data_IF_369491134156
#
_entry.id   IF_369491134156
#
_cell.length_a   1.000
_cell.length_b   1.000
_cell.length_c   1.000
_cell.angle_alpha   90.00
_cell.angle_beta   90.00
_cell.angle_gamma   90.00
#
_symmetry.space_group_name_H-M   'P 1'
#
loop_
_entity.id
_entity.type
_entity.pdbx_description
1 polymer ?
#
# COMPACT_ATOMS: atom_id res chain seq x y z
N UNK A 1 23.84 6.68 10.15
CA UNK A 1 23.43 6.38 12.46
C UNK A 1 22.82 8.01 12.93
N UNK A 2 21.91 7.78 13.32
CA UNK A 2 20.88 8.82 14.03
C UNK A 2 22.09 9.03 15.37
N UNK A 3 21.73 10.39 15.61
CA UNK A 3 23.20 10.82 16.32
C UNK A 3 22.02 12.34 16.91
N UNK A 4 22.54 12.40 17.96
CA UNK A 4 22.49 13.70 19.28
C UNK A 4 23.58 14.35 19.06
N UNK A 5 23.76 15.52 18.48
CA UNK A 5 24.95 16.36 18.91
C UNK A 5 25.11 17.42 19.84
N UNK A 6 26.52 17.42 20.39
CA UNK A 6 26.66 18.12 21.51
C UNK A 6 26.30 19.12 21.18
N UNK A 7 25.41 20.19 22.31
CA UNK A 7 24.69 21.57 22.27
C UNK A 7 23.65 21.40 23.35
N UNK A 8 23.26 22.44 23.22
CA UNK A 8 22.08 23.11 23.91
C UNK A 8 20.52 22.82 23.03
N UNK A 9 19.59 21.94 23.59
CA UNK A 9 18.33 21.73 23.30
C UNK A 9 17.41 22.60 24.40
N UNK A 10 16.31 23.37 23.48
CA UNK A 10 15.21 24.10 24.24
C UNK A 10 14.17 23.42 23.45
N UNK A 11 13.37 22.91 24.67
CA UNK A 11 11.97 22.58 24.42
C UNK A 11 11.00 23.73 24.46
N UNK A 12 10.22 24.01 23.62
CA UNK A 12 9.41 25.14 23.54
C UNK A 12 8.28 24.62 23.66
N UNK A 13 7.25 24.82 24.27
CA UNK A 13 5.70 24.50 24.31
C UNK A 13 4.84 25.64 24.10
N UNK A 14 3.69 25.70 23.36
CA UNK A 14 2.63 27.29 22.70
C UNK A 14 1.79 26.61 22.23
N UNK A 15 1.12 27.23 21.59
CA UNK A 15 -0.48 27.11 20.86
C UNK A 15 -0.32 27.43 19.25
N UNK A 16 1.37 28.00 19.40
CA UNK A 16 1.50 27.88 17.86
C UNK A 16 3.06 28.32 17.57
N UNK A 17 3.60 28.34 16.66
CA UNK A 17 4.93 28.03 16.47
C UNK A 17 5.32 29.78 16.86
N UNK A 18 4.41 30.85 16.95
CA UNK A 18 4.80 31.99 16.70
C UNK A 18 4.50 32.47 18.53
N UNK A 19 4.17 31.49 19.20
CA UNK A 19 3.17 31.87 20.25
C UNK A 19 4.01 30.74 21.14
N UNK A 20 5.11 30.43 21.74
CA UNK A 20 6.08 29.52 22.36
C UNK A 20 6.68 30.17 23.86
N UNK A 21 6.47 29.37 24.86
CA UNK A 21 7.57 29.44 25.97
C UNK A 21 8.66 28.21 26.02
N UNK A 22 10.14 29.01 26.52
CA UNK A 22 10.62 28.29 27.11
C UNK A 22 10.16 26.80 27.98
N UNK A 23 10.37 25.58 27.77
CA UNK A 23 9.93 24.95 28.44
C UNK A 23 10.32 23.84 29.88
N UNK A 24 12.08 23.71 28.65
CA UNK A 24 12.86 22.72 29.27
C UNK A 24 14.05 23.37 28.53
N UNK A 25 15.17 23.23 29.25
CA UNK A 25 16.56 22.77 28.32
C UNK A 25 17.46 21.67 29.09
N UNK A 26 18.24 20.76 27.45
CA UNK A 26 18.82 19.86 27.96
C UNK A 26 20.48 20.06 26.90
N UNK A 27 20.97 19.55 28.04
CA UNK A 27 22.56 20.41 27.57
C UNK A 27 23.48 18.65 27.63
N UNK A 28 23.84 18.20 26.41
CA UNK A 28 24.61 17.37 26.03
C UNK A 28 25.89 17.82 25.65
N UNK A 29 26.78 17.07 26.57
CA UNK A 29 28.11 17.35 26.68
C UNK A 29 28.99 16.70 25.56
N UNK A 30 28.51 15.10 24.84
CA UNK A 30 28.91 14.78 24.15
C UNK A 30 27.95 14.50 22.71
N UNK A 31 28.66 14.28 21.84
CA UNK A 31 27.56 13.36 20.83
C UNK A 31 26.95 12.08 21.64
N UNK A 32 25.65 11.92 21.43
CA UNK A 32 25.51 10.44 21.47
C UNK A 32 24.93 10.03 19.79
N UNK A 33 25.17 8.61 19.87
CA UNK A 33 24.52 7.92 18.74
C UNK A 33 23.51 7.08 18.89
N UNK A 34 22.23 7.59 19.14
CA UNK A 34 20.70 6.97 19.12
C UNK A 34 20.52 5.78 18.72
N UNK A 35 21.20 5.38 17.91
CA UNK A 35 20.92 4.11 16.68
C UNK A 35 21.72 4.16 15.24
N UNK A 36 21.98 3.62 14.99
CA UNK A 36 22.95 2.88 13.63
C UNK A 36 22.04 2.22 12.71
N UNK A 37 22.11 2.90 11.79
CA UNK A 37 21.25 2.31 10.28
C UNK A 37 22.32 2.51 9.56
N UNK A 38 21.65 1.40 8.48
CA UNK A 38 22.41 1.12 6.86
C UNK A 38 21.90 2.55 6.22
N UNK A 39 22.72 3.16 5.12
CA UNK A 39 22.28 3.78 4.30
C UNK A 39 21.19 3.34 3.25
N UNK A 40 20.40 4.47 2.92
CA UNK A 40 19.33 4.19 1.47
C UNK A 40 20.17 4.51 0.60
N UNK A 41 20.43 3.21 -0.56
CA UNK A 41 21.48 3.70 -1.63
C UNK A 41 20.34 4.81 -2.26
N UNK A 42 21.37 5.79 -2.56
CA UNK A 42 20.87 6.70 -3.82
C UNK A 42 21.42 5.76 -5.19
N UNK A 43 22.47 5.16 -4.90
CA UNK A 43 23.55 4.35 -6.36
C UNK A 43 23.47 2.93 -5.83
N UNK A 44 22.49 2.17 -5.71
CA UNK A 44 22.45 0.76 -5.11
C UNK A 44 22.92 0.06 -6.66
N UNK A 45 24.27 -0.83 -6.32
CA UNK A 45 25.07 -1.57 -7.13
C UNK A 45 24.45 -2.76 -6.14
N UNK A 46 23.66 -3.95 -7.09
CA UNK A 46 23.26 -4.87 -6.60
C UNK A 46 23.24 -5.51 -5.31
N UNK A 47 22.91 -5.55 -4.07
CA UNK A 47 23.30 -6.26 -2.89
C UNK A 47 21.52 -7.10 -2.78
N UNK A 48 21.48 -8.39 -3.29
CA UNK A 48 20.18 -9.47 -2.69
C UNK A 48 20.61 -9.16 -1.36
N UNK A 49 19.77 -8.63 -0.24
CA UNK A 49 19.57 -8.66 1.21
C UNK A 49 18.89 -9.68 1.28
N UNK A 50 19.24 -10.57 2.38
CA UNK A 50 18.66 -11.90 3.15
C UNK A 50 17.29 -11.39 4.16
N UNK A 51 16.84 -11.54 3.84
CA UNK A 51 15.44 -11.40 5.03
C UNK A 51 15.58 -12.69 5.63
N UNK A 52 15.41 -12.14 7.37
CA UNK A 52 15.18 -13.03 8.02
C UNK A 52 13.55 -12.98 8.43
N UNK A 53 12.84 -14.23 7.73
CA UNK A 53 11.59 -14.31 8.05
C UNK A 53 11.19 -15.42 9.39
N UNK A 54 10.53 -15.44 10.19
CA UNK A 54 9.52 -15.84 10.89
C UNK A 54 9.54 -17.16 10.76
N UNK A 55 10.04 -18.31 11.02
CA UNK A 55 9.94 -20.16 10.82
C UNK A 55 8.24 -20.22 11.74
N UNK A 56 7.33 -19.20 11.52
CA UNK A 56 6.03 -19.95 12.12
C UNK A 56 4.64 -20.14 11.20
N UNK A 57 4.90 -20.25 9.96
CA UNK A 57 4.12 -20.85 8.84
C UNK A 57 4.09 -21.99 8.59
N UNK A 58 4.60 -23.24 9.51
CA UNK A 58 4.42 -25.05 8.84
C UNK A 58 3.21 -25.37 8.57
N UNK A 59 2.55 -24.67 8.42
CA UNK A 59 0.75 -25.19 8.28
C UNK A 59 0.85 -25.52 6.89
N UNK A 60 1.57 -24.15 6.03
CA UNK A 60 1.55 -24.55 4.66
C UNK A 60 2.34 -25.11 4.19
N UNK A 61 3.79 -25.24 4.88
CA UNK A 61 4.66 -25.54 3.97
C UNK A 61 5.10 -26.89 3.27
N UNK A 62 4.05 -27.57 3.60
CA UNK A 62 4.35 -29.31 2.70
C UNK A 62 3.38 -28.91 1.08
N UNK A 63 2.50 -27.84 1.48
CA UNK A 63 1.79 -27.71 0.01
C UNK A 63 2.55 -26.78 -0.50
N UNK A 64 2.94 -25.28 0.09
CA UNK A 64 4.10 -24.34 -0.80
C UNK A 64 5.20 -25.00 -1.42
N UNK A 65 6.16 -26.22 -0.86
CA UNK A 65 6.65 -26.94 -0.96
C UNK A 65 6.42 -27.74 -2.35
N UNK A 66 5.33 -28.09 -3.19
CA UNK A 66 4.77 -28.72 -4.19
C UNK A 66 4.78 -27.85 -5.50
N UNK A 67 4.55 -26.79 -4.94
CA UNK A 67 4.83 -25.36 -6.34
C UNK A 67 5.93 -25.83 -7.06
N UNK A 68 5.58 -25.71 -8.73
CA UNK A 68 6.78 -25.55 -9.34
C UNK A 68 7.02 -23.72 -8.93
N UNK A 69 7.67 -23.09 -9.64
CA UNK A 69 8.32 -21.95 -9.97
C UNK A 69 7.77 -21.33 -10.56
N UNK A 70 7.51 -21.77 -11.15
CA UNK A 70 6.27 -21.54 -12.46
C UNK A 70 4.51 -21.07 -11.53
N UNK A 71 4.23 -22.22 -11.06
CA UNK A 71 3.26 -21.73 -10.23
C UNK A 71 3.39 -20.63 -9.02
N UNK A 72 4.44 -20.51 -8.44
CA UNK A 72 4.76 -19.74 -7.60
C UNK A 72 4.82 -18.39 -8.33
N UNK A 73 5.49 -18.07 -9.58
CA UNK A 73 5.50 -16.77 -10.33
C UNK A 73 3.68 -16.42 -9.99
N UNK A 74 2.53 -17.29 -10.07
CA UNK A 74 1.58 -17.02 -10.35
C UNK A 74 1.09 -16.34 -9.00
N UNK A 75 1.64 -16.73 -7.88
CA UNK A 75 1.07 -16.47 -6.51
C UNK A 75 1.64 -14.41 -7.09
N UNK A 76 2.73 -14.72 -7.16
CA UNK A 76 3.07 -13.03 -6.90
C UNK A 76 2.50 -11.94 -8.26
N UNK A 77 0.86 -12.86 -8.48
CA UNK A 77 0.36 -11.67 -9.65
C UNK A 77 -0.98 -11.37 -8.97
N UNK A 78 -1.91 -10.29 -8.23
CA UNK A 78 -3.01 -9.80 -8.34
C UNK A 78 -4.17 -10.18 -9.23
N UNK A 79 -5.03 -10.80 -8.45
CA UNK A 79 -6.07 -11.63 -9.44
C UNK A 79 -5.69 -12.18 -11.03
N UNK A 80 -4.59 -12.97 -11.14
CA UNK A 80 -4.41 -13.68 -11.87
C UNK A 80 -5.33 -14.45 -12.59
N UNK A 81 -5.51 -15.00 -13.85
CA UNK A 81 -6.74 -15.63 -14.37
C UNK A 81 -5.78 -16.36 -15.74
N UNK A 82 -6.17 -17.77 -15.89
CA UNK A 82 -5.10 -18.57 -16.64
C UNK A 82 -5.85 -18.01 -18.12
N UNK A 83 -7.17 -17.44 -18.64
CA UNK A 83 -7.86 -17.12 -19.49
C UNK A 83 -7.63 -15.74 -19.93
N UNK A 84 -6.70 -15.10 -19.32
CA UNK A 84 -6.75 -13.49 -19.63
C UNK A 84 -8.04 -12.96 -19.18
N UNK A 85 -7.77 -12.14 -17.55
CA UNK A 85 -9.28 -10.89 -17.27
C UNK A 85 -8.54 -9.87 -18.33
N UNK A 86 -9.68 -9.47 -19.17
CA UNK A 86 -10.02 -7.89 -19.28
C UNK A 86 -9.65 -6.81 -18.48
N UNK A 87 -9.93 -7.06 -17.19
CA UNK A 87 -10.04 -6.39 -16.14
C UNK A 87 -8.98 -6.14 -15.12
N UNK A 88 -8.24 -4.95 -15.29
CA UNK A 88 -7.31 -4.67 -14.22
C UNK A 88 -7.17 -5.45 -12.88
N UNK A 89 -8.55 -5.72 -12.54
CA UNK A 89 -8.70 -5.85 -11.00
C UNK A 89 -9.47 -7.06 -10.73
N UNK A 90 -9.03 -8.14 -12.06
CA UNK A 90 -9.59 -9.62 -12.21
C UNK A 90 -11.21 -9.52 -12.12
N UNK A 91 -10.99 -10.49 -10.98
CA UNK A 91 -12.13 -11.02 -10.70
C UNK A 91 -13.29 -10.68 -9.28
N UNK A 92 -12.56 -9.77 -9.20
CA UNK A 92 -12.24 -9.36 -7.31
C UNK A 92 -14.20 -8.55 -7.60
N UNK A 93 -14.36 -7.71 -8.88
CA UNK A 93 -15.96 -7.04 -9.23
C UNK A 93 -16.96 -8.42 -9.21
N UNK A 94 -16.54 -9.52 -9.16
CA UNK A 94 -17.34 -10.68 -9.56
C UNK A 94 -17.90 -11.29 -8.01
N UNK A 95 -16.79 -10.89 -7.17
CA UNK A 95 -17.12 -11.10 -5.66
C UNK A 95 -17.56 -10.25 -4.74
N UNK A 96 -16.93 -8.70 -4.84
CA UNK A 96 -17.73 -7.22 -4.66
C UNK A 96 -17.95 -6.28 -5.65
N UNK A 97 -18.96 -5.83 -5.82
CA UNK A 97 -18.80 -4.69 -6.70
C UNK A 97 -18.50 -3.51 -6.65
N UNK A 98 -17.64 -3.10 -6.86
CA UNK A 98 -16.38 -2.13 -6.92
C UNK A 98 -15.03 -2.28 -6.20
N UNK A 99 -15.11 -3.17 -6.19
CA UNK A 99 -13.63 -3.74 -5.42
C UNK A 99 -12.30 -3.42 -6.37
N UNK A 100 -11.40 -3.60 -5.33
CA UNK A 100 -10.09 -2.77 -6.42
C UNK A 100 -8.99 -3.73 -6.53
N UNK A 101 -9.54 -5.30 -6.67
CA UNK A 101 -8.21 -5.91 -6.53
C UNK A 101 -8.80 -7.24 -5.98
N UNK A 102 -8.11 -8.34 -6.14
CA UNK A 102 -7.76 -9.24 -5.61
C UNK A 102 -6.14 -9.88 -5.49
N UNK A 103 -6.00 -10.90 -4.53
CA UNK A 103 -5.11 -11.83 -4.88
C UNK A 103 -5.04 -12.99 -5.40
N UNK A 104 -3.89 -13.64 -6.34
CA UNK A 104 -4.55 -14.85 -6.97
C UNK A 104 -5.72 -15.70 -6.47
N UNK A 105 -6.64 -16.07 -7.79
CA UNK A 105 -7.32 -16.70 -7.14
C UNK A 105 -7.51 -18.38 -7.93
N UNK A 106 -6.46 -18.78 -8.57
CA UNK A 106 -5.99 -20.10 -9.18
C UNK A 106 -6.11 -20.92 -8.13
N UNK A 107 -5.54 -20.76 -6.89
CA UNK A 107 -5.62 -22.03 -6.01
C UNK A 107 -6.34 -22.12 -4.72
N UNK A 108 -7.60 -21.48 -5.20
CA UNK A 108 -8.48 -21.28 -4.51
C UNK A 108 -9.26 -22.82 -4.29
N UNK A 109 -9.01 -23.92 -4.86
CA UNK A 109 -9.52 -25.50 -5.27
C UNK A 109 -8.82 -26.46 -4.29
N UNK A 110 -7.54 -25.31 -4.29
CA UNK A 110 -6.26 -26.51 -3.32
C UNK A 110 -6.43 -25.73 -1.77
N UNK A 111 -7.18 -25.11 -1.35
CA UNK A 111 -7.64 -24.35 -0.10
C UNK A 111 -6.81 -23.08 0.13
N UNK A 112 -6.15 -22.31 -0.77
CA UNK A 112 -5.28 -20.71 -0.67
C UNK A 112 -6.60 -20.07 -1.00
N UNK A 113 -7.23 -19.43 -0.60
CA UNK A 113 -8.35 -18.21 -0.25
C UNK A 113 -8.24 -16.85 -1.05
N UNK A 114 -8.16 -16.30 -2.47
CA UNK A 114 -8.39 -15.16 -2.57
C UNK A 114 -8.63 -13.98 -2.17
N UNK A 115 -8.12 -13.76 -1.51
CA UNK A 115 -8.51 -11.67 -0.68
C UNK A 115 -8.64 -10.67 -1.36
N UNK A 116 -10.31 -9.97 -1.38
CA UNK A 116 -11.01 -9.01 -1.76
C UNK A 116 -9.88 -8.01 -1.33
N UNK A 117 -9.81 -6.91 -2.36
CA UNK A 117 -8.99 -5.88 -2.02
C UNK A 117 -10.24 -4.50 -2.10
N UNK A 118 -10.23 -3.69 -1.26
CA UNK A 118 -11.16 -2.24 -2.03
C UNK A 118 -10.08 -0.77 -1.67
N UNK A 119 -10.46 0.04 -1.95
CA UNK A 119 -10.12 1.21 -1.70
C UNK A 119 -10.94 2.23 -0.72
N UNK A 120 -10.44 3.25 -0.68
CA UNK A 120 -11.23 4.61 -0.26
C UNK A 120 -10.17 4.87 1.32
N UNK A 121 -9.22 5.67 1.78
CA UNK A 121 -8.74 6.39 2.34
C UNK A 121 -9.82 7.12 3.23
N UNK A 122 -10.91 7.55 2.60
CA UNK A 122 -12.29 8.55 3.48
C UNK A 122 -13.32 7.54 3.62
N UNK A 123 -13.33 6.20 4.15
CA UNK A 123 -14.40 5.43 4.32
C UNK A 123 -14.12 3.94 3.00
N UNK A 124 -14.73 3.42 2.87
CA UNK A 124 -14.74 2.04 1.93
C UNK A 124 -15.12 2.42 0.47
N UNK A 125 -14.48 2.20 -0.56
CA UNK A 125 -15.03 2.40 -2.01
C UNK A 125 -15.47 1.57 -2.69
N UNK A 126 -17.13 0.99 -2.71
CA UNK A 126 -17.28 0.08 -3.15
C UNK A 126 -18.50 0.65 -3.91
N UNK A 127 -18.78 -0.09 -5.34
CA UNK A 127 -20.07 0.51 -6.01
C UNK A 127 -21.31 0.37 -4.97
N UNK A 128 -22.04 1.08 -5.11
CA UNK A 128 -23.28 1.62 -4.26
C UNK A 128 -24.04 0.88 -4.56
N UNK A 129 -24.63 0.27 -5.53
CA UNK A 129 -25.81 -1.32 -6.23
C UNK A 129 -25.19 -1.75 -7.00
N UNK A 130 -25.56 -3.36 -6.71
CA UNK A 130 -24.97 -3.83 -7.44
C UNK A 130 -26.16 -5.16 -7.71
N UNK A 131 -26.13 -5.56 -9.00
CA UNK A 131 -27.09 -6.64 -9.58
C UNK A 131 -26.51 -7.71 -9.28
N UNK A 132 -27.58 -9.08 -9.13
CA UNK A 132 -27.10 -10.62 -9.20
C UNK A 132 -27.94 -11.15 -10.17
N UNK A 133 -27.20 -11.75 -11.09
CA UNK A 133 -27.84 -12.90 -11.91
C UNK A 133 -27.27 -13.74 -12.24
N UNK A 134 -27.23 -15.20 -13.54
CA UNK A 134 -26.86 -16.40 -13.77
C UNK A 134 -24.74 -15.97 -13.75
N UNK A 135 -24.74 -15.20 -14.10
CA UNK A 135 -22.84 -14.82 -14.71
C UNK A 135 -22.41 -14.16 -13.20
N UNK A 136 -23.09 -13.69 -11.98
CA UNK A 136 -22.66 -13.53 -11.11
C UNK A 136 -23.09 -11.99 -10.42
N UNK A 137 -22.25 -11.52 -9.46
CA UNK A 137 -22.49 -10.18 -9.38
C UNK A 137 -21.79 -9.31 -10.44
N UNK A 138 -22.49 -8.27 -10.21
CA UNK A 138 -22.07 -6.72 -11.10
C UNK A 138 -22.38 -5.64 -10.68
N UNK A 139 -21.58 -4.42 -11.32
CA UNK A 139 -22.04 -3.02 -10.83
C UNK A 139 -23.46 -2.58 -11.46
N UNK A 140 -23.97 -2.13 -10.79
CA UNK A 140 -25.34 -1.30 -11.22
C UNK A 140 -25.14 0.32 -11.24
N UNK A 141 -25.33 1.01 -12.20
CA UNK A 141 -25.13 2.20 -12.28
C UNK A 141 -23.52 2.75 -13.02
N UNK A 142 -23.02 4.16 -12.54
CA UNK A 142 -22.05 4.88 -13.15
C UNK A 142 -21.28 4.96 -12.24
N UNK A 143 -19.86 4.38 -12.20
CA UNK A 143 -18.36 4.56 -11.26
C UNK A 143 -18.08 5.91 -11.12
N UNK A 144 -18.29 6.65 -12.32
CA UNK A 144 -17.71 8.22 -12.45
C UNK A 144 -18.75 8.66 -13.10
N UNK A 145 -19.00 10.01 -12.05
CA UNK A 145 -20.62 10.61 -11.67
C UNK A 145 -20.73 11.66 -13.45
N UNK A 146 -21.15 11.02 -14.34
CA UNK A 146 -21.45 11.77 -15.78
C UNK A 146 -20.99 13.01 -15.53
N UNK A 147 -21.51 14.30 -14.70
CA UNK A 147 -20.35 15.72 -15.11
C UNK A 147 -19.07 15.52 -14.70
N UNK A 148 -18.04 14.63 -14.19
CA UNK A 148 -16.81 14.25 -13.88
C UNK A 148 -16.31 13.81 -15.29
N UNK A 149 -17.23 12.78 -15.99
CA UNK A 149 -16.56 11.77 -17.37
C UNK A 149 -15.86 12.87 -18.71
N UNK A 150 -16.42 13.93 -18.54
CA UNK A 150 -15.49 14.65 -19.82
C UNK A 150 -14.41 15.18 -19.44
N UNK A 151 -13.94 15.18 -17.57
CA UNK A 151 -12.93 15.60 -17.15
C UNK A 151 -11.99 13.90 -17.43
N UNK A 152 -11.84 12.95 -17.59
CA UNK A 152 -11.39 12.05 -17.34
C UNK A 152 -10.92 11.44 -18.65
N UNK A 153 -9.30 11.00 -18.41
CA UNK A 153 -8.74 10.52 -19.71
C UNK A 153 -9.78 9.27 -20.30
N UNK A 154 -9.93 8.97 -21.71
CA UNK A 154 -10.75 8.01 -22.34
C UNK A 154 -9.90 6.30 -22.10
N UNK A 155 -8.45 6.59 -21.18
CA UNK A 155 -8.11 4.83 -21.33
C UNK A 155 -8.70 4.98 -19.45
N UNK A 156 -8.72 5.60 -18.98
CA UNK A 156 -9.32 5.68 -17.22
C UNK A 156 -10.69 5.22 -17.53
N UNK A 157 -11.80 5.96 -18.18
CA UNK A 157 -12.85 5.62 -18.48
C UNK A 157 -12.96 4.62 -18.93
N UNK A 158 -12.15 3.78 -20.07
CA UNK A 158 -12.44 2.46 -20.62
C UNK A 158 -11.61 1.54 -19.27
N UNK A 159 -10.98 1.67 -18.49
CA UNK A 159 -10.06 1.08 -17.78
C UNK A 159 -11.06 0.79 -16.74
N UNK A 160 -11.76 1.58 -16.25
CA UNK A 160 -12.99 1.67 -14.62
C UNK A 160 -14.44 0.89 -16.12
N UNK A 161 -14.42 0.63 -16.82
CA UNK A 161 -15.56 -0.29 -17.42
C UNK A 161 -16.38 1.30 -17.78
N UNK A 162 -16.06 2.20 -18.07
CA UNK A 162 -16.93 3.15 -18.65
C UNK A 162 -16.89 2.98 -19.79
N UNK A 163 -16.27 1.91 -20.52
CA UNK A 163 -16.18 2.40 -22.06
C UNK A 163 -17.57 2.92 -22.79
N UNK A 164 -17.92 3.22 -24.11
CA UNK A 164 -18.66 3.44 -24.74
C UNK A 164 -19.39 1.90 -25.31
N UNK A 165 -18.54 0.87 -24.99
CA UNK A 165 -19.25 -0.07 -25.71
C UNK A 165 -20.70 -0.62 -25.08
N UNK A 166 -21.44 -0.95 -25.77
CA UNK A 166 -22.93 -1.30 -25.32
C UNK A 166 -23.00 -2.51 -23.68
N UNK A 167 -22.82 -1.70 -23.05
CA UNK A 167 -22.89 -2.78 -21.62
C UNK A 167 -24.42 -3.85 -21.99
N UNK A 168 -23.84 -5.10 -22.05
CA UNK A 168 -25.28 -6.49 -22.49
C UNK A 168 -25.94 -5.84 -21.00
N UNK A 169 -27.14 -5.74 -21.60
CA UNK A 169 -28.37 -5.07 -20.44
C UNK A 169 -28.04 -6.88 -19.59
N UNK A 170 -28.10 -6.66 -18.18
CA UNK A 170 -28.11 -7.58 -17.14
C UNK A 170 -29.50 -7.15 -16.08
N UNK A 171 -30.12 -8.08 -16.16
CA UNK A 171 -31.76 -7.88 -15.43
C UNK A 171 -31.58 -8.50 -13.99
N UNK A 172 -30.04 -9.06 -12.72
CA UNK A 172 -30.85 -9.74 -12.26
C UNK A 172 -31.33 -8.64 -11.13
N UNK A 173 -31.91 -9.59 -10.03
CA UNK A 173 -31.77 -8.86 -8.63
C UNK A 173 -30.84 -7.50 -8.01
N UNK A 174 -31.58 -6.55 -7.72
CA UNK A 174 -30.32 -5.47 -7.46
C UNK A 174 -30.48 -5.08 -6.20
N UNK A 175 -29.48 -4.90 -5.52
CA UNK A 175 -29.15 -4.75 -4.06
C UNK A 175 -28.43 -3.50 -3.50
N UNK A 176 -28.11 -2.76 -2.67
CA UNK A 176 -27.44 -2.03 -1.92
C UNK A 176 -26.23 -2.04 -1.44
N UNK A 177 -25.36 -1.53 -1.32
CA UNK A 177 -24.20 -1.53 -0.67
C UNK A 177 -23.28 -0.05 0.10
N UNK A 178 -23.98 0.39 0.80
CA UNK A 178 -23.70 1.77 1.38
C UNK A 178 -22.55 1.96 2.03
N UNK A 179 -21.37 2.58 2.14
CA UNK A 179 -19.90 2.66 2.86
C UNK A 179 -20.01 3.86 3.66
N UNK A 180 -19.88 3.70 4.82
CA UNK A 180 -19.94 4.91 5.62
C UNK A 180 -19.04 6.08 4.97
N UNK A 181 -18.78 7.36 4.98
CA UNK A 181 -17.74 8.42 4.51
C UNK A 181 -17.44 8.53 5.85
N UNK A 182 -16.18 8.42 6.23
CA UNK A 182 -15.25 9.20 7.46
C UNK A 182 -14.45 10.30 7.04
N UNK A 183 -14.41 10.93 7.90
CA UNK A 183 -13.86 12.97 7.61
C UNK A 183 -12.51 12.16 6.68
N UNK A 184 -11.50 13.24 5.72
CA UNK A 184 -10.88 13.29 4.88
C UNK A 184 -9.58 12.95 5.89
N UNK A 185 -8.83 12.21 5.92
CA UNK A 185 -7.36 12.35 6.41
C UNK A 185 -6.29 13.51 6.88
N UNK A 186 -6.56 14.46 5.89
CA UNK A 186 -6.15 15.87 7.00
C UNK A 186 -7.15 16.42 8.05
N UNK A 187 -8.14 15.97 7.70
CA UNK A 187 -9.10 16.49 8.81
C UNK A 187 -9.15 15.52 10.17
N UNK A 188 -9.00 14.17 9.64
CA UNK A 188 -8.64 13.34 11.34
C UNK A 188 -7.01 13.74 11.99
N UNK A 189 -5.97 13.61 10.95
CA UNK A 189 -4.90 14.37 11.55
C UNK A 189 -4.76 15.66 12.48
N UNK A 190 -6.02 16.57 11.94
CA UNK A 190 -5.93 17.47 12.70
C UNK A 190 -6.80 18.01 14.24
N UNK A 191 -7.09 16.58 13.94
CA UNK A 191 -8.18 16.10 15.54
C UNK A 191 -6.94 16.20 16.60
N UNK A 192 -5.78 15.84 16.45
CA UNK A 192 -5.07 15.08 17.13
C UNK A 192 -5.28 14.11 17.97
N UNK A 193 -6.27 13.27 17.38
CA UNK A 193 -6.67 12.26 18.83
C UNK A 193 -6.82 10.54 17.83
N UNK A 194 -5.57 9.91 18.25
CA UNK A 194 -5.46 8.60 18.23
C UNK A 194 -6.77 7.75 18.19
N UNK A 195 -7.23 7.89 19.16
CA UNK A 195 -8.64 7.23 19.73
C UNK A 195 -9.60 7.00 18.89
N UNK A 196 -9.75 8.70 18.59
CA UNK A 196 -11.17 8.41 17.51
C UNK A 196 -10.70 7.85 15.91
N UNK A 197 -9.23 8.27 15.76
CA UNK A 197 -8.54 7.05 14.52
C UNK A 197 -9.00 5.51 14.51
N UNK A 198 -8.38 5.53 15.45
CA UNK A 198 -8.93 3.90 16.15
C UNK A 198 -10.33 3.45 15.72
N UNK A 199 -11.35 4.33 16.07
CA UNK A 199 -12.52 3.89 15.89
C UNK A 199 -12.74 4.13 14.66
N UNK A 200 -12.22 4.80 14.19
CA UNK A 200 -12.66 5.27 12.58
C UNK A 200 -12.12 3.78 11.54
N UNK A 201 -10.91 3.77 11.92
CA UNK A 201 -10.56 2.12 11.59
C UNK A 201 -11.20 1.00 11.56
N UNK A 202 -11.67 0.76 13.15
CA UNK A 202 -12.66 0.08 13.62
C UNK A 202 -13.65 -0.32 12.55
N UNK A 203 -14.65 1.27 12.48
CA UNK A 203 -15.66 1.28 11.72
C UNK A 203 -15.94 0.98 10.18
N UNK A 204 -14.57 1.14 9.66
CA UNK A 204 -13.94 0.82 8.44
C UNK A 204 -13.87 -0.99 8.04
N UNK A 205 -12.83 -1.47 9.11
CA UNK A 205 -13.00 -2.46 9.78
C UNK A 205 -14.46 -4.00 9.50
N UNK A 206 -15.22 -3.26 10.36
CA UNK A 206 -16.80 -3.88 10.63
C UNK A 206 -17.56 -3.82 9.28
N UNK A 207 -17.24 -3.03 8.07
CA UNK A 207 -17.79 -2.79 6.67
C UNK A 207 -17.25 -3.71 5.90
N UNK A 208 -16.11 -3.52 6.26
CA UNK A 208 -15.43 -4.68 5.19
C UNK A 208 -15.65 -5.99 5.49
N UNK A 209 -15.34 -6.57 6.74
CA UNK A 209 -16.07 -7.73 6.97
C UNK A 209 -17.60 -8.31 6.61
N UNK A 210 -18.35 -7.29 6.66
CA UNK A 210 -19.77 -7.00 6.30
C UNK A 210 -20.09 -7.82 4.68
N UNK A 211 -19.26 -7.06 3.80
CA UNK A 211 -19.51 -7.04 2.68
C UNK A 211 -18.00 -7.80 2.03
N UNK A 212 -17.35 -8.61 2.84
CA UNK A 212 -16.32 -10.15 2.61
C UNK A 212 -15.43 -9.00 1.73
N UNK A 213 -14.63 -7.88 2.15
CA UNK A 213 -13.65 -6.90 1.34
C UNK A 213 -12.49 -7.73 3.05
N UNK A 214 -11.21 -8.45 2.68
CA UNK A 214 -10.09 -8.53 3.32
C UNK A 214 -8.98 -7.53 3.74
N UNK A 215 -9.02 -6.23 2.05
CA UNK A 215 -7.95 -5.96 2.39
C UNK A 215 -8.00 -4.51 1.92
N UNK A 216 -7.64 -3.32 2.79
CA UNK A 216 -7.86 -2.19 2.74
C UNK A 216 -7.05 -1.32 1.95
N UNK A 217 -7.11 -0.96 0.93
CA UNK A 217 -5.97 0.00 0.03
C UNK A 217 -5.53 1.21 1.10
N UNK A 218 -5.62 1.34 2.43
CA UNK A 218 -5.79 2.38 3.02
C UNK A 218 -5.08 2.16 4.53
N UNK A 219 -4.40 3.26 5.05
CA UNK A 219 -4.20 4.32 4.98
C UNK A 219 -3.23 4.65 4.00
N UNK A 220 -3.20 6.58 3.64
CA UNK A 220 -2.16 6.73 2.76
C UNK A 220 -1.67 8.00 3.56
N UNK A 221 0.12 7.69 3.42
CA UNK A 221 0.71 8.41 4.50
C UNK A 221 1.91 8.91 4.11
N UNK A 222 1.15 9.81 3.03
CA UNK A 222 2.67 10.70 2.16
C UNK A 222 2.34 11.68 2.86
N UNK A 223 3.78 12.73 2.79
CA UNK A 223 4.01 13.94 3.58
C UNK A 223 3.16 15.27 2.71
N UNK A 224 2.39 15.84 3.24
CA UNK A 224 2.12 17.01 2.33
C UNK A 224 2.70 18.04 2.17
N UNK A 225 3.91 18.14 1.41
CA UNK A 225 5.01 19.16 0.87
C UNK A 225 4.19 20.10 0.34
N UNK A 226 3.88 19.92 -0.81
CA UNK A 226 3.11 21.12 -1.20
C UNK A 226 1.92 21.18 -1.25
N UNK A 227 0.80 22.17 -1.55
CA UNK A 227 -1.04 22.28 -0.88
C UNK A 227 -1.34 21.67 -2.59
N UNK A 228 -0.64 22.39 -3.69
CA UNK A 228 -0.51 21.86 -5.06
C UNK A 228 -1.16 20.37 -5.28
N UNK A 229 -0.57 19.27 -4.50
CA UNK A 229 -0.85 17.78 -4.34
C UNK A 229 -1.77 17.52 -4.46
N UNK A 230 -2.55 16.74 -5.38
CA UNK A 230 -3.91 16.52 -5.89
C UNK A 230 -4.64 15.14 -4.78
N UNK A 231 -3.36 14.59 -4.21
CA UNK A 231 -4.06 13.68 -3.49
C UNK A 231 -3.70 13.77 -1.53
N UNK A 232 -3.61 15.32 -1.01
CA UNK A 232 -3.24 15.48 -0.40
C UNK A 232 -4.25 15.47 0.90
N UNK A 233 -5.99 15.52 0.49
CA UNK A 233 -6.91 14.94 0.87
C UNK A 233 -6.89 13.88 1.63
N UNK A 234 -6.10 12.75 1.22
CA UNK A 234 -5.72 11.60 2.07
C UNK A 234 -5.08 11.20 2.74
N UNK A 235 -3.87 12.29 2.40
CA UNK A 235 -2.70 12.18 3.51
C UNK A 235 -2.83 12.90 4.85
N UNK A 236 -2.60 12.69 5.79
CA UNK A 236 -2.53 13.09 7.26
C UNK A 236 -2.50 14.85 7.65
N UNK A 237 -0.77 14.54 7.28
CA UNK A 237 -0.48 15.86 7.55
C UNK A 237 1.19 15.59 6.62
N UNK A 238 1.79 17.54 7.04
CA UNK A 238 3.14 17.58 6.61
C UNK A 238 4.23 17.06 7.82
N UNK A 239 3.81 16.60 9.06
CA UNK A 239 4.26 16.35 9.89
C UNK A 239 4.30 14.60 10.42
N UNK A 240 5.86 13.81 9.52
CA UNK A 240 5.74 12.58 9.87
C UNK A 240 5.39 11.84 11.31
N UNK A 241 5.56 12.12 12.43
CA UNK A 241 4.79 11.87 13.90
C UNK A 241 3.24 11.91 14.29
N UNK A 242 2.86 13.09 13.74
CA UNK A 242 1.44 12.81 13.48
C UNK A 242 0.70 12.19 12.90
N UNK A 243 0.79 12.23 11.20
CA UNK A 243 0.74 11.07 10.39
C UNK A 243 0.67 9.91 10.81
N UNK A 244 2.08 9.42 11.00
CA UNK A 244 2.42 8.10 11.55
C UNK A 244 1.24 7.71 12.42
N UNK A 245 1.26 8.53 13.87
CA UNK A 245 0.42 8.24 14.72
C UNK A 245 -1.32 7.88 14.45
N UNK A 246 -1.57 8.96 13.75
CA UNK A 246 -2.44 8.68 13.05
C UNK A 246 -3.11 7.33 12.29
N UNK A 247 -1.94 7.07 11.54
CA UNK A 247 -2.02 5.49 10.95
C UNK A 247 -1.82 4.34 11.65
N UNK A 248 -1.06 4.55 12.82
CA UNK A 248 -1.46 3.55 13.77
C UNK A 248 -2.52 3.67 14.51
N UNK A 249 -3.19 3.88 14.88
CA UNK A 249 -4.33 4.23 15.04
C UNK A 249 -5.33 3.09 14.75
N UNK A 250 -5.69 3.65 13.15
CA UNK A 250 -6.27 3.45 11.74
C UNK A 250 -6.29 2.31 12.35
N UNK A 251 -4.86 1.91 11.66
CA UNK A 251 -4.01 -0.04 11.65
C UNK A 251 -4.44 -0.86 12.66
N UNK A 252 -4.61 -0.60 13.72
CA UNK A 252 -5.12 -1.08 15.07
C UNK A 252 -6.50 -1.21 14.90
N UNK A 253 -7.11 -0.06 14.61
CA UNK A 253 -8.64 -0.37 14.23
C UNK A 253 -9.19 -1.34 13.36
N UNK A 254 -8.95 -1.14 12.10
CA UNK A 254 -9.16 -2.32 10.89
C UNK A 254 -9.12 -3.91 11.66
N UNK A 255 -7.58 -3.89 12.10
CA UNK A 255 -7.17 -4.96 12.80
C UNK A 255 -8.41 -5.87 13.50
N UNK A 256 -8.65 -4.98 14.24
CA UNK A 256 -10.09 -5.59 15.20
C UNK A 256 -10.75 -6.33 14.33
N UNK A 257 -11.10 -6.48 13.43
CA UNK A 257 -11.92 -7.35 12.20
C UNK A 257 -11.21 -8.06 11.34
N UNK A 258 -9.79 -8.31 12.30
CA UNK A 258 -9.32 -9.30 11.14
C UNK A 258 -8.69 -9.01 9.61
N UNK A 259 -8.77 -7.62 9.28
CA UNK A 259 -8.77 -6.99 8.08
C UNK A 259 -7.42 -6.34 7.59
N UNK A 260 -6.98 -6.62 7.00
CA UNK A 260 -4.85 -5.88 6.62
C UNK A 260 -5.18 -4.63 6.02
N UNK A 261 -4.64 -3.45 6.31
CA UNK A 261 -3.97 -2.16 5.85
C UNK A 261 -3.11 -2.16 5.29
N UNK A 262 -3.37 -1.66 4.10
CA UNK A 262 -1.89 -1.83 3.25
C UNK A 262 -1.78 -0.24 3.29
N UNK A 263 -0.43 0.43 4.23
CA UNK A 263 -0.28 1.55 4.54
C UNK A 263 0.33 2.30 3.20
N UNK A 264 0.41 3.64 2.27
CA UNK A 264 0.38 3.45 1.42
C UNK A 264 0.98 5.74 1.25
N UNK A 265 1.62 5.45 0.16
CA UNK A 265 2.46 4.59 -0.83
C UNK A 265 4.09 4.57 -0.86
N UNK A 266 4.76 4.16 -0.32
CA UNK A 266 5.87 3.61 0.28
C UNK A 266 7.10 3.55 -0.75
N UNK A 267 8.00 4.96 -1.08
CA UNK A 267 7.83 6.23 -0.35
C UNK A 267 7.84 6.88 -1.21
N UNK A 268 7.78 8.28 -0.69
CA UNK A 268 7.79 9.52 -1.32
C UNK A 268 7.11 10.07 -2.41
N UNK A 269 5.81 9.50 -2.51
CA UNK A 269 4.60 9.70 -3.35
C UNK A 269 4.49 11.12 -2.83
N UNK A 270 4.67 12.42 -3.41
CA UNK A 270 4.36 13.63 -2.82
C UNK A 270 3.91 14.63 -3.70
N UNK A 271 3.86 14.41 -4.99
CA UNK A 271 3.17 15.19 -6.08
C UNK A 271 2.28 14.31 -7.27
N UNK A 272 1.62 14.44 -7.69
CA UNK A 272 0.89 13.79 -8.68
C UNK A 272 1.46 14.17 -10.41
N UNK A 273 1.88 15.54 -10.31
CA UNK A 273 2.39 15.59 -11.62
C UNK A 273 3.27 14.96 -11.65
N UNK A 274 3.38 14.28 -13.51
CA UNK A 274 4.71 13.21 -13.54
C UNK A 274 4.20 11.84 -13.02
N UNK A 275 4.16 11.73 -12.46
CA UNK A 275 4.26 11.16 -11.02
C UNK A 275 4.92 9.48 -11.41
N UNK A 276 4.35 9.27 -12.46
CA UNK A 276 5.33 7.84 -13.13
C UNK A 276 7.03 8.14 -13.05
N UNK A 277 7.30 9.26 -13.58
CA UNK A 277 8.56 9.58 -13.81
C UNK A 277 9.52 10.55 -12.79
N UNK A 278 8.30 10.67 -11.83
CA UNK A 278 9.68 11.71 -10.67
C UNK A 278 10.39 10.82 -9.98
N UNK A 279 11.77 11.37 -10.34
CA UNK A 279 12.75 11.15 -9.26
C UNK A 279 12.63 11.86 -8.34
N UNK A 280 13.18 11.69 -7.25
CA UNK A 280 12.91 12.21 -6.12
C UNK A 280 14.65 11.92 -5.48
N UNK A 281 15.00 13.20 -4.98
CA UNK A 281 16.62 13.69 -4.65
C UNK A 281 16.68 14.20 -3.34
N UNK A 282 17.03 14.03 -2.52
CA UNK A 282 16.83 14.38 -1.18
C UNK A 282 18.07 13.88 -0.01
N UNK A 283 18.22 14.29 0.87
CA UNK A 283 19.18 13.74 1.95
C UNK A 283 18.57 12.25 3.02
N UNK A 284 19.82 12.24 3.53
CA UNK A 284 19.29 10.51 4.32
C UNK A 284 18.53 10.75 5.36
N UNK A 285 18.95 11.83 6.16
CA UNK A 285 18.00 12.26 7.28
C UNK A 285 16.76 12.53 6.76
N UNK A 286 16.31 13.39 5.85
CA UNK A 286 15.21 14.00 5.46
C UNK A 286 14.91 12.39 4.86
N UNK A 287 14.90 11.86 4.27
CA UNK A 287 13.92 10.61 3.99
C UNK A 287 13.59 9.96 5.26
N UNK A 288 14.53 9.33 6.57
CA UNK A 288 14.21 8.96 7.65
C UNK A 288 13.18 9.85 8.87
N UNK A 289 13.84 11.08 8.80
CA UNK A 289 13.10 11.77 9.72
C UNK A 289 11.89 12.61 9.18
N UNK A 290 11.50 12.52 8.06
CA UNK A 290 10.31 13.58 7.51
C UNK A 290 9.82 12.08 6.76
N UNK A 291 9.95 11.93 5.79
CA UNK A 291 9.17 10.94 4.29
C UNK A 291 8.91 9.43 5.05
N UNK A 292 9.85 8.66 5.67
CA UNK A 292 9.58 7.46 6.37
C UNK A 292 8.92 7.35 7.57
N UNK A 293 8.93 8.71 7.93
CA UNK A 293 8.89 8.67 9.92
C UNK A 293 6.90 7.91 9.99
N UNK A 294 6.40 8.26 8.93
CA UNK A 294 5.04 8.12 8.88
C UNK A 294 4.70 6.44 8.94
N UNK A 295 6.02 6.22 7.88
CA UNK A 295 5.66 4.29 7.88
C UNK A 295 6.32 3.05 8.58
N UNK A 296 7.36 3.89 9.31
CA UNK A 296 7.91 3.51 10.74
C UNK A 296 7.02 3.60 12.22
N UNK A 297 6.19 4.19 11.72
CA UNK A 297 5.15 4.59 13.07
C UNK A 297 4.40 3.60 12.90
N UNK A 298 4.03 3.30 11.47
CA UNK A 298 2.79 2.61 11.54
C UNK A 298 2.86 1.13 11.50
N UNK A 299 3.95 1.21 11.13
CA UNK A 299 4.82 -0.51 11.47
C UNK A 299 4.67 -0.74 12.61
N UNK A 300 5.83 -0.21 13.30
CA UNK A 300 6.29 -0.42 14.67
C UNK A 300 5.01 -0.27 15.84
N UNK A 301 4.36 0.57 16.01
CA UNK A 301 2.88 0.85 16.81
C UNK A 301 1.87 0.27 16.33
N UNK A 302 1.90 0.65 14.66
CA UNK A 302 0.05 0.78 14.39
C UNK A 302 0.03 -1.15 14.24
N UNK A 303 0.85 -2.00 14.12
CA UNK A 303 1.37 -2.76 13.87
C UNK A 303 0.66 -3.93 12.28
N UNK A 304 1.13 -2.41 11.10
CA UNK A 304 0.63 -2.53 9.97
C UNK A 304 1.30 -4.14 9.60
N UNK A 305 0.32 -4.80 8.61
CA UNK A 305 1.12 -6.26 8.13
C UNK A 305 1.23 -5.84 6.60
N UNK A 306 0.98 -4.72 6.07
CA UNK A 306 0.42 -4.81 4.54
C UNK A 306 1.05 -3.01 4.12
N UNK A 307 1.91 -3.10 2.56
CA UNK A 307 2.66 -2.18 2.68
C UNK A 307 1.93 -1.89 1.31
N UNK A 308 2.41 -0.95 0.01
CA UNK A 308 2.05 -0.74 -1.06
C UNK A 308 3.10 -0.03 -1.48
N UNK A 309 4.08 -0.25 -2.44
CA UNK A 309 4.88 0.35 -2.93
C UNK A 309 4.22 1.96 -3.50
N UNK A 310 5.29 2.92 -3.46
CA UNK A 310 5.14 4.17 -4.19
C UNK A 310 5.61 3.91 -5.66
N UNK A 311 4.55 4.73 -6.79
CA UNK A 311 5.22 4.85 -8.34
C UNK A 311 6.33 5.53 -8.45
N UNK A 312 6.98 6.29 -7.80
CA UNK A 312 7.83 7.18 -7.61
C UNK A 312 9.31 6.87 -7.28
N UNK A 313 10.13 7.22 -7.78
CA UNK A 313 11.83 7.11 -7.86
C UNK A 313 12.15 7.67 -6.55
N UNK A 314 13.36 6.71 -6.07
CA UNK A 314 14.32 7.24 -5.08
C UNK A 314 15.48 7.43 -5.65
N UNK A 315 16.25 8.69 -5.91
CA UNK A 315 17.34 8.68 -6.91
C UNK A 315 16.57 7.92 -8.64
N UNK A 316 16.82 7.30 -8.68
CA UNK A 316 16.64 6.84 -10.39
C UNK A 316 15.65 5.45 -10.26
N UNK A 317 15.92 4.65 -8.75
CA UNK A 317 15.20 3.27 -8.24
C UNK A 317 13.58 3.78 -8.44
N UNK A 318 12.92 2.58 -8.98
CA UNK A 318 11.60 2.64 -8.64
C UNK A 318 11.55 2.06 -7.18
N UNK A 319 10.27 2.54 -6.38
CA UNK A 319 9.98 2.64 -5.06
C UNK A 319 9.34 0.80 -5.06
N UNK A 320 8.76 0.44 -5.92
CA UNK A 320 8.69 -1.31 -5.64
C UNK A 320 9.85 -1.94 -6.03
N UNK A 321 10.80 -1.47 -6.68
CA UNK A 321 12.25 -2.18 -7.45
C UNK A 321 13.36 -1.87 -6.72
N UNK A 322 13.08 -1.43 -4.99
CA UNK A 322 14.35 -0.31 -4.42
C UNK A 322 14.84 -1.51 -3.25
N UNK A 323 15.66 -2.57 -2.80
CA UNK A 323 15.82 -3.56 -2.00
C UNK A 323 16.25 -2.78 -0.84
N UNK A 324 17.05 -1.45 -1.29
CA UNK A 324 17.22 -0.31 0.26
C UNK A 324 15.75 0.24 1.17
N UNK A 325 14.82 -0.22 0.37
CA UNK A 325 13.59 0.20 0.56
C UNK A 325 12.67 -0.66 1.71
N UNK A 326 12.53 -1.85 0.81
CA UNK A 326 11.56 -3.24 0.92
C UNK A 326 12.49 -3.85 1.93
N UNK A 327 13.61 -4.10 1.59
CA UNK A 327 14.33 -5.31 2.51
C UNK A 327 15.17 -4.78 3.23
N UNK A 328 16.13 -3.62 3.38
CA UNK A 328 16.74 -3.09 4.28
C UNK A 328 16.06 -2.30 5.32
N UNK A 329 15.24 -1.60 4.87
CA UNK A 329 14.38 -0.69 5.97
C UNK A 329 13.54 -1.12 6.30
N UNK A 330 12.12 -1.31 5.28
CA UNK A 330 11.27 -2.10 5.68
C UNK A 330 11.61 -3.41 6.88
N UNK A 331 12.05 -4.31 6.24
CA UNK A 331 11.86 -5.32 6.44
C UNK A 331 12.98 -5.94 7.95
N UNK A 332 14.29 -5.54 7.30
CA UNK A 332 15.48 -5.70 8.07
C UNK A 332 15.28 -4.42 9.23
N UNK A 333 15.12 -3.11 9.00
CA UNK A 333 15.38 -2.51 10.65
C UNK A 333 14.38 -2.31 11.05
N UNK A 334 12.80 -1.99 10.18
CA UNK A 334 11.91 -2.19 11.17
C UNK A 334 10.94 -3.47 11.52
N UNK A 335 11.41 -4.46 11.34
CA UNK A 335 11.21 -5.62 11.84
C UNK A 335 9.91 -5.97 10.91
N UNK A 336 9.40 -5.47 9.69
CA UNK A 336 8.09 -5.99 8.80
C UNK A 336 8.21 -7.19 8.26
N UNK A 337 7.06 -8.12 8.47
CA UNK A 337 6.68 -9.64 8.45
C UNK A 337 5.84 -9.55 7.42
N UNK A 338 4.97 -8.31 6.99
CA UNK A 338 3.77 -8.81 6.30
C UNK A 338 3.98 -8.90 4.55
N UNK A 339 2.96 -8.34 3.66
CA UNK A 339 3.17 -8.51 2.36
C UNK A 339 3.71 -6.99 1.99
N UNK A 340 4.39 -7.07 0.73
CA UNK A 340 4.14 -5.97 -0.19
C UNK A 340 4.13 -6.01 -1.20
N UNK A 341 3.32 -4.55 -1.69
CA UNK A 341 2.26 -4.82 -2.99
C UNK A 341 3.00 -3.70 -4.03
N UNK A 342 2.91 -3.72 -5.28
CA UNK A 342 3.02 -2.51 -6.03
C UNK A 342 1.89 -1.55 -6.04
N UNK A 343 1.79 -0.21 -6.20
CA UNK A 343 0.66 0.10 -6.87
C UNK A 343 0.55 -0.61 -8.03
N UNK A 344 -1.22 -0.04 -8.58
CA UNK A 344 -1.61 -0.39 -10.36
C UNK A 344 -0.35 -0.12 -10.81
N UNK A 345 -0.09 -1.86 -11.88
CA UNK A 345 0.47 -1.57 -12.94
C UNK A 345 0.15 -1.30 -14.37
N UNK A 346 0.26 -0.70 -14.89
CA UNK A 346 -0.62 0.41 -15.81
C UNK A 346 0.39 0.40 -17.20
N UNK A 347 1.98 0.82 -16.72
CA UNK A 347 2.92 1.19 -17.97
C UNK A 347 4.36 0.39 -17.66
N UNK A 348 4.79 0.76 -18.61
CA UNK A 348 5.96 -0.44 -19.25
C UNK A 348 7.30 -0.38 -18.17
N UNK A 349 7.09 0.02 -16.83
CA UNK A 349 8.55 1.05 -16.10
C UNK A 349 8.49 -0.30 -14.65
N UNK A 350 6.82 -1.02 -14.81
CA UNK A 350 6.78 -1.41 -13.25
C UNK A 350 7.35 -3.00 -13.70
N UNK A 351 8.75 -3.24 -13.72
CA UNK A 351 9.22 -4.82 -13.95
C UNK A 351 8.95 -5.54 -12.84
N UNK A 352 7.99 -6.79 -12.93
CA UNK A 352 7.95 -7.75 -11.59
C UNK A 352 9.31 -8.54 -11.86
N UNK A 353 10.12 -8.54 -12.52
CA UNK A 353 11.66 -9.33 -11.92
C UNK A 353 12.22 -8.40 -11.24
N UNK A 354 12.26 -7.46 -11.75
CA UNK A 354 13.04 -6.28 -10.60
C UNK A 354 12.24 -6.12 -9.53
N UNK A 355 10.60 -5.86 -9.34
CA UNK A 355 9.78 -6.26 -7.97
C UNK A 355 10.18 -6.76 -7.00
N UNK A 356 10.49 -8.54 -7.80
CA UNK A 356 10.29 -9.83 -6.83
C UNK A 356 11.77 -9.80 -6.38
N UNK A 357 12.74 -9.56 -6.83
CA UNK A 357 14.33 -9.57 -6.74
C UNK A 357 14.32 -8.80 -5.20
N UNK A 358 14.04 -7.37 -5.21
CA UNK A 358 14.07 -6.18 -4.41
C UNK A 358 13.33 -6.23 -3.24
N UNK A 359 12.29 -7.08 -2.96
CA UNK A 359 11.48 -7.71 -1.89
C UNK A 359 9.97 -7.18 -1.79
N UNK A 360 9.34 -6.91 -3.20
CA UNK A 360 8.04 -6.91 -3.34
C UNK A 360 7.36 -8.09 -3.40
N UNK A 361 6.23 -8.34 -2.94
CA UNK A 361 5.67 -9.12 -2.69
C UNK A 361 4.53 -9.77 -4.17
N UNK A 362 3.94 -8.69 -4.49
CA UNK A 362 3.09 -9.31 -4.68
C UNK A 362 2.46 -7.88 -6.31
N UNK A 363 1.97 -8.05 -7.41
CA UNK A 363 1.81 -7.12 -8.76
C UNK A 363 0.59 -6.71 -8.54
N UNK A 364 0.45 -5.80 -7.63
CA UNK A 364 -1.33 -5.38 -8.24
C UNK A 364 -1.80 -5.07 -9.72
N UNK A 365 -2.34 -6.27 -10.78
CA UNK A 365 -2.86 -6.33 -11.51
C UNK A 365 -2.72 -7.30 -12.38
N UNK A 366 -3.83 -7.85 -12.85
CA UNK A 366 -4.22 -8.61 -13.55
C UNK A 366 -3.69 -8.64 -15.11
N UNK A 367 -3.13 -7.60 -15.72
CA UNK A 367 -2.63 -6.83 -17.14
C UNK A 367 -1.20 -8.02 -17.46
N UNK A 368 -1.13 -8.79 -16.81
CA UNK A 368 -0.10 -10.13 -17.00
C UNK A 368 1.21 -10.04 -16.62
N UNK A 369 1.86 -9.29 -15.78
CA UNK A 369 3.29 -9.19 -15.43
C UNK A 369 3.55 -9.98 -14.76
N UNK A 370 3.50 -11.25 -15.12
CA UNK A 370 4.26 -12.44 -13.99
C UNK A 370 5.73 -12.09 -14.20
N UNK A 371 6.92 -12.68 -13.25
CA UNK A 371 7.77 -12.55 -13.24
C UNK A 371 8.30 -13.69 -14.51
N UNK A 372 9.72 -13.27 -15.25
CA UNK A 372 9.85 -13.99 -16.74
C UNK A 372 10.94 -15.10 -16.08
N UNK A 373 11.68 -15.80 -17.51
CA UNK A 373 12.63 -16.35 -17.55
C UNK A 373 14.18 -15.90 -16.79
N UNK A 374 13.89 -14.27 -16.25
CA UNK A 374 15.17 -13.85 -15.60
C UNK A 374 15.06 -14.32 -14.15
N UNK A 375 13.97 -14.34 -13.45
CA UNK A 375 13.84 -14.52 -11.98
C UNK A 375 13.93 -16.41 -12.19
N UNK A 376 12.70 -17.28 -13.19
CA UNK A 376 12.74 -18.19 -12.86
C UNK A 376 14.27 -19.32 -13.61
N UNK A 377 14.95 -18.88 -14.78
CA UNK A 377 16.00 -19.53 -14.65
C UNK A 377 17.16 -19.07 -14.15
N UNK A 378 16.84 -18.08 -13.14
CA UNK A 378 18.05 -18.02 -12.15
C UNK A 378 17.97 -18.21 -10.52
N UNK A 379 18.60 -19.07 -9.86
CA UNK A 379 19.03 -19.77 -8.52
C UNK A 379 18.70 -18.52 -7.64
N UNK A 380 19.34 -17.72 -7.48
CA UNK A 380 18.66 -16.18 -6.85
C UNK A 380 17.49 -15.58 -6.92
N UNK A 381 17.02 -15.89 -8.18
CA UNK A 381 15.51 -15.04 -8.78
C UNK A 381 14.69 -16.14 -7.51
N UNK A 382 14.52 -17.56 -8.11
CA UNK A 382 13.79 -18.60 -7.47
C UNK A 382 13.65 -18.30 -6.02
N UNK A 383 14.84 -17.96 -5.49
CA UNK A 383 15.07 -17.95 -3.81
C UNK A 383 13.93 -16.63 -4.19
N UNK A 384 14.26 -15.38 -4.47
CA UNK A 384 13.71 -13.94 -4.00
C UNK A 384 12.26 -14.01 -4.73
N UNK A 385 11.58 -15.25 -5.44
CA UNK A 385 10.34 -15.78 -5.84
C UNK A 385 9.79 -16.56 -4.62
N UNK A 386 10.50 -17.49 -3.98
CA UNK A 386 9.93 -18.01 -2.97
C UNK A 386 9.87 -17.60 -1.52
N UNK A 387 10.82 -16.57 -1.64
CA UNK A 387 10.86 -15.58 -0.44
C UNK A 387 9.29 -14.76 -0.55
N UNK A 388 8.97 -13.94 -1.56
CA UNK A 388 8.17 -13.37 -2.14
C UNK A 388 6.49 -14.31 -1.88
N UNK A 389 6.61 -15.21 -2.13
CA UNK A 389 5.61 -16.43 -2.23
C UNK A 389 5.23 -16.93 -0.50
N UNK A 390 6.41 -17.02 0.15
CA UNK A 390 6.34 -17.58 1.76
C UNK A 390 5.81 -16.04 2.82
#
# INVERSE_FOLDING_TARGET
SRILEKGDYVVWVGTSSRDTRDCARISLKENIVVEQLQTIGQDSVDTYGTVKRSDQIKEYEDWFNRLSDEELAYLCVGGFQEKGSQSIVGNAGMKVAGAAGETTSIFTKEGLPSLVMADGPAGLRLSRQYGVDEDGIYAVGDEIPAALVEFVDEKILAMLGNSKEVKKERNGATYNQYCSAIPIGTALAQSWNVTLANECGNLVGEEMERFGVNIWLAPALNIQRSPLCGRNFEYYSEDGVLAGKTAAGFARGTAKNGIYCYIKHFALDNQETNRENVCVWTSEQAIREVYLKAFELAVKEGNATAVMDADSRIGTDWCGGSSALNNDVLRNEWGFQGMVITDYIGDNFKDADVAIFNGCDLMLSTLGEKVTDIVLDNNSGQQALRKACH
#
